data_IF_340953878688
#
_entry.id   IF_340953878688
#
_cell.length_a   1.000
_cell.length_b   1.000
_cell.length_c   1.000
_cell.angle_alpha   90.00
_cell.angle_beta   90.00
_cell.angle_gamma   90.00
#
_symmetry.space_group_name_H-M   'P 1'
#
loop_
_entity.id
_entity.type
_entity.pdbx_description
1 polymer ?
#
# COMPACT_ATOMS: atom_id res chain seq x y z
N UNK A 1 -7.91 14.63 30.50
CA UNK A 1 -7.28 13.62 29.43
C UNK A 1 -6.49 14.04 28.47
N UNK A 2 -5.38 13.48 28.06
CA UNK A 2 -4.23 14.26 27.44
C UNK A 2 -4.70 14.17 25.73
N UNK A 3 -4.66 14.42 25.17
CA UNK A 3 -5.12 14.88 23.60
C UNK A 3 -4.53 13.69 22.54
N UNK A 4 -5.49 13.29 22.22
CA UNK A 4 -5.57 11.95 20.99
C UNK A 4 -5.00 13.00 20.12
N UNK A 5 -4.46 13.76 19.57
CA UNK A 5 -4.87 14.89 18.24
C UNK A 5 -3.37 15.88 18.18
N UNK A 6 -1.86 14.61 18.70
CA UNK A 6 -0.75 15.02 18.40
C UNK A 6 -0.36 13.96 16.79
N UNK A 7 0.65 14.74 16.19
CA UNK A 7 0.97 13.91 14.88
C UNK A 7 1.76 12.48 15.56
N UNK A 8 2.38 12.43 16.39
CA UNK A 8 2.86 11.12 17.02
C UNK A 8 1.40 10.25 17.41
N UNK A 9 0.86 10.47 17.97
CA UNK A 9 -0.37 9.48 18.56
C UNK A 9 -0.94 9.29 17.43
N UNK A 10 -1.24 9.92 16.08
CA UNK A 10 -2.24 9.82 14.83
C UNK A 10 -0.81 8.39 14.46
N UNK A 11 0.33 8.91 14.01
CA UNK A 11 1.56 7.95 13.35
C UNK A 11 1.57 6.42 14.19
N UNK A 12 1.29 6.72 15.44
CA UNK A 12 0.80 5.11 16.64
C UNK A 12 -0.05 4.49 16.14
N UNK A 13 -1.30 4.91 15.96
CA UNK A 13 -2.50 4.33 14.98
C UNK A 13 -2.25 4.14 13.75
N UNK A 14 -1.52 5.17 12.99
CA UNK A 14 -1.33 4.30 11.47
C UNK A 14 -0.53 2.86 11.90
N UNK A 15 0.50 3.00 12.50
CA UNK A 15 1.38 1.87 12.79
C UNK A 15 0.74 0.68 13.25
N UNK A 16 -0.40 0.93 14.41
CA UNK A 16 -0.88 -0.10 15.03
C UNK A 16 -2.24 -1.21 13.20
N UNK A 17 -2.66 0.17 12.69
CA UNK A 17 -3.67 -0.24 11.71
C UNK A 17 -2.59 -1.15 10.66
N UNK A 18 -1.28 -0.42 10.36
CA UNK A 18 -0.41 -1.38 9.36
C UNK A 18 -0.07 -2.47 9.81
N UNK A 19 0.00 -2.61 11.16
CA UNK A 19 0.09 -4.43 11.68
C UNK A 19 -1.22 -5.21 11.82
N UNK A 20 -2.04 -4.63 12.21
CA UNK A 20 -3.47 -5.31 12.63
C UNK A 20 -4.14 -5.50 11.50
N UNK A 21 -3.56 -4.80 10.31
CA UNK A 21 -4.61 -5.48 8.83
C UNK A 21 -4.14 -6.78 8.17
N UNK A 22 -2.85 -7.08 7.93
CA UNK A 22 -2.44 -7.99 7.47
C UNK A 22 -2.35 -9.27 8.00
N UNK A 23 -2.26 -9.31 9.38
CA UNK A 23 -2.61 -10.55 10.58
C UNK A 23 -3.64 -11.01 10.22
N UNK A 24 -4.30 -10.25 9.84
CA UNK A 24 -6.07 -11.38 9.36
C UNK A 24 -5.90 -11.85 8.71
N UNK A 25 -4.84 -12.08 7.21
CA UNK A 25 -4.68 -13.08 5.98
C UNK A 25 -3.42 -13.54 5.52
N UNK A 26 -2.94 -13.03 6.53
CA UNK A 26 -0.75 -13.26 7.09
C UNK A 26 -0.82 -14.78 8.26
N UNK A 27 0.00 -14.69 8.02
CA UNK A 27 1.22 -15.61 9.12
C UNK A 27 1.80 -14.48 8.88
N UNK A 28 2.31 -13.68 10.37
CA UNK A 28 3.42 -12.96 10.72
C UNK A 28 4.51 -14.20 10.57
N UNK A 29 5.94 -13.89 9.90
CA UNK A 29 7.32 -14.31 10.49
C UNK A 29 8.21 -13.55 11.00
N UNK A 30 8.21 -13.15 12.34
CA UNK A 30 9.68 -12.27 12.76
C UNK A 30 11.06 -12.70 12.71
N UNK A 31 11.65 -11.90 12.45
CA UNK A 31 13.00 -12.01 11.36
C UNK A 31 13.73 -11.16 12.51
N UNK A 32 13.40 -10.60 13.47
CA UNK A 32 14.11 -9.83 14.54
C UNK A 32 13.43 -8.27 14.72
N UNK A 33 14.44 -7.10 14.03
CA UNK A 33 13.85 -5.52 13.59
C UNK A 33 12.48 -5.66 12.73
N UNK A 34 12.07 -7.16 11.95
CA UNK A 34 11.43 -6.64 10.69
C UNK A 34 10.23 -8.18 10.95
N UNK A 35 8.89 -7.97 10.49
CA UNK A 35 8.30 -8.89 10.33
C UNK A 35 8.07 -8.84 8.86
N UNK A 36 8.20 -9.62 8.55
CA UNK A 36 6.95 -10.76 7.18
C UNK A 36 5.55 -10.95 7.47
N UNK A 37 4.88 -10.58 6.28
CA UNK A 37 3.14 -11.18 6.13
C UNK A 37 3.42 -12.45 5.16
N UNK A 38 2.87 -13.52 5.47
CA UNK A 38 2.85 -14.20 4.37
C UNK A 38 1.57 -14.61 4.15
N UNK A 39 1.08 -14.25 3.15
CA UNK A 39 -0.68 -14.35 3.06
C UNK A 39 -0.94 -16.08 2.72
N UNK A 40 -2.04 -16.06 3.41
CA UNK A 40 -2.72 -17.83 3.73
C UNK A 40 -3.79 -17.68 3.00
N UNK A 41 -4.31 -18.66 1.74
CA UNK A 41 -5.15 -18.58 0.80
C UNK A 41 -4.97 -17.67 -0.46
N UNK A 42 -6.19 -17.62 -1.31
CA UNK A 42 -5.77 -16.52 -2.30
C UNK A 42 -5.25 -15.42 -2.32
N UNK A 43 -4.90 -14.30 -3.35
CA UNK A 43 -5.03 -12.70 -2.79
C UNK A 43 -3.55 -12.34 -3.57
N UNK A 44 -3.04 -11.32 -3.28
CA UNK A 44 -2.09 -10.73 -3.70
C UNK A 44 -1.05 -10.90 -2.56
N UNK A 45 0.24 -11.25 -2.83
CA UNK A 45 1.22 -11.07 -1.37
C UNK A 45 1.43 -9.65 -1.12
N UNK A 46 1.67 -10.15 0.26
CA UNK A 46 1.77 -8.89 1.57
C UNK A 46 3.52 -8.68 1.60
N UNK A 47 3.89 -7.58 2.09
CA UNK A 47 5.42 -7.15 2.28
C UNK A 47 5.59 -7.11 3.78
N UNK A 48 6.74 -7.38 4.47
CA UNK A 48 7.58 -6.88 5.03
C UNK A 48 7.64 -5.63 5.92
N UNK A 49 7.30 -5.20 7.03
CA UNK A 49 7.73 -4.01 7.84
C UNK A 49 8.23 -3.89 9.07
N UNK A 50 8.58 -2.77 10.01
CA UNK A 50 9.04 -3.00 11.05
C UNK A 50 8.67 -3.83 12.41
N UNK A 51 9.17 -4.46 13.03
CA UNK A 51 8.18 -5.12 13.96
C UNK A 51 7.49 -4.00 14.94
N UNK A 52 6.33 -4.62 14.98
CA UNK A 52 5.22 -3.59 16.28
C UNK A 52 6.29 -3.83 17.50
N UNK A 53 6.42 -2.52 18.03
CA UNK A 53 7.01 -2.00 19.43
C UNK A 53 8.52 -2.08 19.23
N UNK A 54 9.12 -2.92 18.26
CA UNK A 54 10.90 -2.82 17.73
C UNK A 54 11.26 -1.25 17.77
N UNK A 55 12.36 -1.12 18.92
CA UNK A 55 12.88 0.70 19.18
C UNK A 55 14.43 0.26 18.84
N UNK A 56 14.71 -0.92 18.79
CA UNK A 56 16.82 -1.35 17.92
C UNK A 56 16.78 -0.85 16.34
N UNK A 57 18.64 -0.72 16.57
CA UNK A 57 18.78 -0.50 14.72
C UNK A 57 18.54 -1.44 13.95
N UNK A 58 17.78 -1.37 12.77
CA UNK A 58 17.70 -2.28 11.71
C UNK A 58 19.44 -1.85 10.85
N UNK A 59 19.47 -2.98 10.28
CA UNK A 59 20.63 -3.50 9.13
C UNK A 59 20.49 -4.08 8.15
N UNK A 60 20.96 -3.80 7.14
CA UNK A 60 21.08 -4.26 5.82
C UNK A 60 21.38 -6.12 6.26
N UNK A 61 22.09 -6.24 6.97
CA UNK A 61 21.69 -8.14 7.34
C UNK A 61 20.58 -8.78 7.50
N UNK A 62 19.61 -7.38 8.32
CA UNK A 62 18.33 -7.93 9.26
C UNK A 62 17.37 -7.74 7.80
N UNK A 63 16.97 -6.69 6.82
CA UNK A 63 16.60 -6.83 5.45
C UNK A 63 17.02 -8.05 4.64
N UNK A 64 17.93 -8.55 4.54
CA UNK A 64 18.93 -9.74 3.70
C UNK A 64 18.22 -10.84 3.77
N UNK A 65 18.04 -11.21 4.88
CA UNK A 65 17.25 -12.44 5.80
C UNK A 65 15.98 -12.35 5.31
N UNK A 66 15.22 -11.43 4.97
CA UNK A 66 13.55 -11.29 4.99
C UNK A 66 13.49 -11.34 3.14
N UNK A 67 14.59 -11.16 2.47
CA UNK A 67 14.78 -10.82 0.93
C UNK A 67 15.23 -12.66 0.22
N UNK A 68 15.85 -13.28 1.04
CA UNK A 68 16.17 -14.60 1.47
C UNK A 68 14.71 -15.67 1.76
N UNK A 69 13.79 -14.99 2.65
CA UNK A 69 12.73 -15.44 2.78
C UNK A 69 11.72 -15.46 1.81
N UNK A 70 11.77 -13.89 1.56
CA UNK A 70 10.49 -13.72 0.04
C UNK A 70 10.66 -14.69 -1.01
N UNK A 71 12.45 -15.17 -1.50
CA UNK A 71 12.55 -15.53 -2.35
C UNK A 71 12.73 -17.05 -2.29
N UNK A 72 12.57 -17.86 -1.23
CA UNK A 72 12.13 -18.99 -0.94
C UNK A 72 10.81 -19.13 -1.41
N UNK A 73 9.94 -18.37 -0.53
CA UNK A 73 8.30 -18.20 -0.69
C UNK A 73 8.18 -17.72 -2.10
N UNK A 74 8.89 -17.45 -3.26
CA UNK A 74 8.39 -16.88 -4.79
C UNK A 74 7.56 -15.94 -4.90
N UNK A 75 7.50 -15.28 -3.50
CA UNK A 75 6.81 -13.58 -3.43
C UNK A 75 8.00 -12.41 -3.55
N UNK A 76 7.56 -11.39 -4.28
CA UNK A 76 8.14 -10.17 -4.37
C UNK A 76 8.75 -9.64 -2.96
N UNK A 77 10.53 -8.98 -3.71
CA UNK A 77 11.00 -8.45 -2.22
C UNK A 77 10.24 -7.01 -1.86
N UNK A 78 9.18 -7.19 -1.50
CA UNK A 78 8.59 -5.79 -0.87
C UNK A 78 8.64 -5.58 0.65
N UNK A 79 9.06 -4.16 1.13
CA UNK A 79 9.12 -3.44 2.36
C UNK A 79 8.48 -2.49 2.25
N UNK A 80 7.64 -2.24 2.88
CA UNK A 80 6.72 -0.96 3.28
C UNK A 80 6.80 -0.37 5.07
N UNK A 81 6.70 0.94 5.32
CA UNK A 81 7.00 1.52 6.15
C UNK A 81 6.63 3.15 6.26
N UNK A 82 6.52 3.89 7.33
CA UNK A 82 6.62 4.98 7.45
C UNK A 82 7.69 5.83 7.49
N UNK A 83 8.05 6.90 7.21
CA UNK A 83 9.74 6.91 7.25
C UNK A 83 9.89 7.97 8.21
N UNK A 84 8.94 8.24 9.45
CA UNK A 84 8.97 9.09 10.53
C UNK A 84 9.32 8.05 11.40
N UNK A 85 8.49 6.79 11.51
CA UNK A 85 8.51 6.06 12.68
C UNK A 85 9.83 5.19 12.62
N UNK A 86 10.23 4.84 11.31
CA UNK A 86 11.87 3.57 11.38
C UNK A 86 12.30 4.83 10.42
N UNK A 87 13.21 5.53 10.52
CA UNK A 87 13.91 6.51 10.21
C UNK A 87 15.03 5.63 8.95
N UNK A 88 15.55 4.59 10.33
CA UNK A 88 17.29 4.19 9.74
C UNK A 88 16.66 3.11 8.68
N UNK A 89 15.70 2.57 8.46
CA UNK A 89 15.32 1.52 7.87
C UNK A 89 15.42 1.57 6.02
N UNK A 90 15.70 3.21 5.77
CA UNK A 90 15.68 3.64 4.45
C UNK A 90 17.08 2.72 4.24
N UNK A 91 18.53 2.85 5.38
CA UNK A 91 19.94 3.03 5.35
C UNK A 91 19.92 1.24 4.76
N UNK A 92 19.19 0.94 5.63
CA UNK A 92 19.71 -0.83 6.03
C UNK A 92 18.58 -1.09 4.67
N UNK A 93 17.66 -0.63 3.64
CA UNK A 93 16.75 -1.39 3.00
C UNK A 93 18.29 -0.98 1.75
N UNK A 94 18.61 0.29 1.27
CA UNK A 94 19.33 0.98 0.36
C UNK A 94 20.65 -0.03 0.22
N UNK A 95 21.07 -0.12 1.92
CA UNK A 95 22.52 -0.64 2.02
C UNK A 95 22.22 -2.55 1.61
N UNK A 96 21.15 -3.28 2.00
CA UNK A 96 20.68 -4.13 1.07
C UNK A 96 20.75 -4.44 -0.48
N UNK A 97 20.77 -3.23 -0.63
CA UNK A 97 20.88 -2.91 -2.97
C UNK A 97 19.46 -2.93 -3.39
N UNK A 98 18.04 -2.41 -2.49
CA UNK A 98 17.13 -1.98 -2.91
C UNK A 98 16.49 -0.66 -3.10
N UNK A 99 15.73 -0.34 -4.17
CA UNK A 99 15.48 0.80 -4.43
C UNK A 99 13.89 1.28 -3.93
N UNK A 100 14.28 2.36 -3.05
CA UNK A 100 13.20 2.83 -2.03
C UNK A 100 12.49 3.82 -2.80
N UNK A 101 11.18 4.14 -2.81
CA UNK A 101 10.19 4.99 -3.89
C UNK A 101 9.33 5.77 -3.14
N UNK A 102 9.01 6.92 -2.91
CA UNK A 102 8.42 7.99 -2.91
C UNK A 102 7.17 8.19 -3.56
N UNK A 103 5.93 7.63 -3.34
CA UNK A 103 4.47 7.87 -3.73
C UNK A 103 3.61 9.33 -2.72
N UNK A 104 2.42 8.66 -2.44
CA UNK A 104 1.97 9.86 -1.04
C UNK A 104 1.58 8.96 0.37
N UNK A 105 1.03 9.80 0.97
CA UNK A 105 0.37 9.75 2.39
C UNK A 105 0.11 10.95 3.14
N UNK A 106 -1.26 11.02 2.86
CA UNK A 106 -2.08 12.20 3.12
C UNK A 106 -3.24 11.95 4.05
N UNK A 107 -3.54 12.07 5.30
CA UNK A 107 -4.69 12.21 6.13
C UNK A 107 -5.71 13.12 6.37
N UNK A 108 -6.70 12.54 5.97
CA UNK A 108 -8.16 13.51 5.89
C UNK A 108 -8.34 13.07 7.16
N UNK A 109 -8.66 14.60 7.92
CA UNK A 109 -9.12 14.99 9.40
C UNK A 109 -10.66 14.52 9.59
N UNK A 110 -10.96 13.66 10.68
CA UNK A 110 -12.95 13.58 11.01
C UNK A 110 -13.57 14.90 10.75
N UNK A 111 -12.82 15.90 10.93
CA UNK A 111 -13.45 17.21 10.81
C UNK A 111 -13.69 17.98 9.73
N UNK A 112 -13.23 17.11 8.50
CA UNK A 112 -13.11 17.59 7.09
C UNK A 112 -14.01 17.87 6.64
N UNK A 113 -14.92 19.23 6.21
CA UNK A 113 -15.84 19.33 5.65
C UNK A 113 -15.97 18.24 4.46
N UNK A 114 -17.22 17.04 4.14
CA UNK A 114 -17.30 16.30 2.69
C UNK A 114 -18.35 16.90 2.59
N UNK A 115 -17.36 17.66 1.01
CA UNK A 115 -18.44 18.40 0.29
C UNK A 115 -18.98 17.22 -0.95
N UNK A 116 -20.05 16.76 -0.77
CA UNK A 116 -20.80 15.67 -1.34
C UNK A 116 -20.82 16.28 -2.84
N UNK A 117 -20.66 15.69 -4.13
CA UNK A 117 -21.13 16.45 -5.24
C UNK A 117 -22.48 16.26 -5.51
N UNK A 118 -23.48 15.74 -4.64
CA UNK A 118 -24.77 15.73 -5.12
C UNK A 118 -25.50 16.77 -5.69
N UNK A 119 -26.64 16.66 -6.40
CA UNK A 119 -27.44 17.64 -6.89
C UNK A 119 -26.51 18.63 -8.10
N UNK A 120 -25.47 18.47 -8.19
CA UNK A 120 -24.27 19.29 -9.17
C UNK A 120 -25.30 18.76 -10.47
N UNK A 121 -25.21 19.53 -11.54
CA UNK A 121 -26.20 19.49 -12.60
C UNK A 121 -24.33 18.55 -13.57
N UNK A 122 -24.84 17.40 -14.24
CA UNK A 122 -23.82 16.41 -14.90
C UNK A 122 -22.78 15.38 -14.14
N UNK A 123 -23.15 15.83 -12.32
CA UNK A 123 -22.30 14.73 -11.76
C UNK A 123 -23.49 13.32 -12.18
N UNK A 124 -22.19 12.61 -12.17
CA UNK A 124 -23.11 11.28 -12.01
C UNK A 124 -23.51 11.07 -10.47
N UNK A 125 -24.99 10.06 -10.28
CA UNK A 125 -25.12 9.31 -9.24
C UNK A 125 -24.25 8.53 -8.06
N UNK A 126 -23.86 8.72 -7.15
CA UNK A 126 -23.04 7.89 -6.06
C UNK A 126 -24.32 7.53 -5.07
N UNK A 127 -23.83 5.74 -4.96
CA UNK A 127 -24.58 5.05 -3.89
C UNK A 127 -23.76 3.78 -3.60
N UNK A 128 -24.10 3.47 -2.20
CA UNK A 128 -23.69 2.03 -1.43
C UNK A 128 -24.08 1.42 -2.32
N UNK A 129 -23.32 0.28 -2.52
CA UNK A 129 -24.03 -1.25 -2.93
C UNK A 129 -24.06 -1.85 -1.49
N UNK A 130 -25.53 -2.83 -1.81
CA UNK A 130 -25.06 -3.77 -0.35
C UNK A 130 -24.33 -5.31 -1.08
N UNK A 131 -24.81 -6.12 -0.40
CA UNK A 131 -24.26 -7.32 -0.40
C UNK A 131 -25.43 -8.34 -1.67
N UNK A 132 -26.07 -8.20 -1.64
CA UNK A 132 -27.93 -8.75 -2.42
C UNK A 132 -27.65 -7.81 -3.49
N UNK A 133 -27.42 -6.74 -3.76
CA UNK A 133 -27.22 -5.80 -4.69
C UNK A 133 -26.76 -6.56 -6.17
N UNK A 134 -27.91 -6.24 -7.05
CA UNK A 134 -27.43 -6.78 -8.56
C UNK A 134 -26.32 -6.37 -9.35
N UNK A 135 -26.11 -4.84 -8.67
CA UNK A 135 -25.12 -4.61 -9.84
C UNK A 135 -23.47 -4.94 -8.97
N UNK A 136 -23.66 -5.55 -7.73
CA UNK A 136 -22.33 -5.61 -7.31
C UNK A 136 -21.43 -6.45 -8.07
N UNK A 137 -21.64 -7.72 -9.06
CA UNK A 137 -20.71 -8.41 -8.96
C UNK A 137 -19.84 -7.79 -10.57
N UNK A 138 -20.86 -6.61 -11.25
CA UNK A 138 -20.45 -5.87 -11.99
C UNK A 138 -19.32 -5.11 -11.70
N UNK A 139 -19.79 -4.08 -10.60
CA UNK A 139 -18.94 -3.16 -9.48
C UNK A 139 -17.54 -3.88 -9.27
N UNK A 140 -17.28 -5.41 -9.04
CA UNK A 140 -16.37 -6.14 -8.78
C UNK A 140 -15.34 -6.36 -9.93
N UNK A 141 -16.16 -6.77 -10.51
CA UNK A 141 -15.37 -7.05 -12.04
C UNK A 141 -14.94 -5.74 -12.77
N UNK A 142 -15.48 -4.72 -12.71
CA UNK A 142 -14.85 -3.88 -13.82
C UNK A 142 -13.33 -3.24 -12.99
N UNK A 143 -13.21 -3.20 -11.71
CA UNK A 143 -11.72 -2.81 -11.73
C UNK A 143 -10.42 -4.09 -11.91
N UNK A 144 -11.06 -5.16 -11.24
CA UNK A 144 -9.76 -6.57 -11.87
C UNK A 144 -9.84 -6.23 -13.16
N UNK A 145 -11.02 -6.24 -14.44
CA UNK A 145 -10.36 -5.82 -15.84
C UNK A 145 -9.77 -4.25 -16.34
N UNK A 146 -10.07 -3.86 -15.55
CA UNK A 146 -9.57 -1.99 -15.96
C UNK A 146 -7.63 -2.40 -15.61
N UNK A 147 -7.38 -3.13 -14.32
CA UNK A 147 -6.27 -3.43 -13.59
C UNK A 147 -5.63 -4.56 -14.00
N UNK A 148 -6.50 -5.58 -14.97
CA UNK A 148 -5.70 -6.60 -15.19
C UNK A 148 -4.35 -6.65 -15.86
N UNK A 149 -3.58 -5.33 -16.36
CA UNK A 149 -2.85 -5.53 -16.94
C UNK A 149 -1.49 -4.35 -16.11
N UNK A 150 -0.63 -4.76 -15.77
CA UNK A 150 0.51 -4.18 -14.75
C UNK A 150 0.84 -2.74 -15.51
N UNK A 151 0.41 -1.83 -14.77
CA UNK A 151 0.89 0.07 -15.03
C UNK A 151 0.28 1.18 -15.60
N UNK A 152 0.56 2.07 -15.31
CA UNK A 152 -0.02 3.51 -15.76
C UNK A 152 -0.35 4.03 -17.16
N UNK A 153 0.47 2.77 -17.83
CA UNK A 153 1.30 3.64 -19.10
C UNK A 153 0.16 3.40 -19.95
N UNK A 154 -0.65 4.78 -20.21
CA UNK A 154 -1.63 4.91 -21.45
C UNK A 154 -1.97 3.60 -22.65
N UNK A 155 -2.71 2.82 -22.33
CA UNK A 155 -2.95 1.73 -23.40
C UNK A 155 -3.01 2.13 -24.45
N UNK A 156 -2.61 1.62 -25.75
CA UNK A 156 -2.87 2.36 -26.97
C UNK A 156 -3.55 2.34 -28.03
N UNK A 157 -5.23 2.05 -27.12
CA UNK A 157 -6.33 2.14 -27.34
C UNK A 157 -6.96 3.46 -26.27
N UNK A 158 -6.85 3.34 -25.58
CA UNK A 158 -7.10 5.15 -24.55
C UNK A 158 -6.88 6.38 -25.30
N UNK A 159 -5.97 5.95 -25.78
CA UNK A 159 -5.15 7.89 -26.61
C UNK A 159 -6.11 8.54 -27.20
N UNK A 160 -7.87 8.39 -27.55
CA UNK A 160 -8.45 9.16 -28.16
C UNK A 160 -9.48 9.80 -27.54
N UNK A 161 -9.56 9.96 -25.73
CA UNK A 161 -10.87 10.20 -25.22
C UNK A 161 -10.31 11.50 -24.21
N UNK A 162 -8.76 11.42 -23.70
CA UNK A 162 -8.48 12.25 -22.85
C UNK A 162 -7.28 13.26 -23.31
N UNK A 163 -8.13 14.72 -23.20
CA UNK A 163 -7.64 15.97 -23.27
C UNK A 163 -7.83 16.76 -22.62
N UNK A 164 -6.48 17.55 -21.29
CA UNK A 164 -6.64 18.38 -20.79
C UNK A 164 -7.86 18.48 -19.35
N UNK A 165 -7.30 18.01 -18.41
CA UNK A 165 -7.07 19.35 -17.19
C UNK A 165 -5.75 18.93 -16.46
N UNK A 166 -5.06 19.91 -15.59
CA UNK A 166 -4.02 19.90 -14.83
C UNK A 166 -4.19 19.88 -13.58
N UNK A 167 -3.08 19.39 -12.75
CA UNK A 167 -4.02 18.93 -11.38
C UNK A 167 -2.48 19.72 -10.67
N UNK A 168 -2.52 20.28 -9.38
CA UNK A 168 -1.31 20.26 -8.30
C UNK A 168 -0.58 19.20 -8.25
N UNK A 169 0.44 19.04 -7.42
CA UNK A 169 1.43 18.20 -6.90
C UNK A 169 1.04 17.66 -5.31
N UNK A 170 1.02 16.39 -5.02
CA UNK A 170 1.16 16.01 -3.59
C UNK A 170 2.49 16.05 -3.02
N UNK A 171 2.70 15.42 -1.91
CA UNK A 171 3.78 14.79 -0.64
C UNK A 171 3.72 13.80 -0.70
N UNK A 172 4.23 13.14 0.62
CA UNK A 172 4.96 11.15 0.31
C UNK A 172 5.31 10.29 1.25
N UNK A 173 4.33 9.19 0.46
CA UNK A 173 4.56 7.68 1.39
C UNK A 173 4.62 6.53 0.54
N UNK A 174 4.58 5.20 1.11
CA UNK A 174 5.29 4.47 -0.07
C UNK A 174 4.99 3.11 -0.68
N UNK A 175 5.22 2.65 -1.35
CA UNK A 175 4.82 1.38 -2.20
C UNK A 175 5.94 0.70 -3.24
N UNK A 176 6.16 -0.92 -3.16
CA UNK A 176 6.81 -0.69 -4.57
C UNK A 176 6.21 -2.30 -5.04
N UNK A 177 6.10 -2.19 -6.63
CA UNK A 177 6.06 -3.14 -7.07
C UNK A 177 6.53 -3.81 -8.37
N UNK A 178 7.74 -5.51 -8.28
CA UNK A 178 8.41 -5.76 -9.07
C UNK A 178 7.96 -5.88 -10.64
N UNK A 179 8.52 -5.55 -11.76
CA UNK A 179 8.29 -6.05 -13.11
C UNK A 179 7.94 -7.64 -13.56
N UNK A 180 6.99 -8.11 -13.49
CA UNK A 180 6.73 -9.41 -13.79
C UNK A 180 7.56 -9.71 -15.14
N UNK A 181 8.26 -10.69 -15.24
CA UNK A 181 9.22 -11.31 -16.51
C UNK A 181 8.25 -12.73 -16.30
N UNK A 182 7.44 -12.50 -16.83
CA UNK A 182 7.01 -14.37 -17.04
C UNK A 182 7.42 -14.69 -18.43
N UNK A 183 8.84 -15.45 -18.38
CA UNK A 183 9.39 -16.31 -19.39
C UNK A 183 8.36 -17.31 -20.04
N UNK A 184 7.94 -17.57 -21.27
CA UNK A 184 7.26 -18.66 -21.76
C UNK A 184 8.28 -20.10 -22.29
N UNK A 185 7.52 -21.08 -22.03
CA UNK A 185 8.03 -22.42 -22.62
C UNK A 185 6.72 -22.94 -22.90
#
# INVERSE_FOLDING_TARGET
>A
MTSTEGPGALLDLIEHYYDAVPRREARAEDHGPLTLFVREGEGWPFYARPASGWSGPVRADDVARVRDRQRELGIPESFEWVAETTPALRAAIEGAGLAVHEHPLMVLGTDAATVAPEGAPGYPAVRVLGADDPALPSALVVPHLAFAEPGTRVARRARRTWRRRSWPAPMTARWNAAPHGFGRD
#
